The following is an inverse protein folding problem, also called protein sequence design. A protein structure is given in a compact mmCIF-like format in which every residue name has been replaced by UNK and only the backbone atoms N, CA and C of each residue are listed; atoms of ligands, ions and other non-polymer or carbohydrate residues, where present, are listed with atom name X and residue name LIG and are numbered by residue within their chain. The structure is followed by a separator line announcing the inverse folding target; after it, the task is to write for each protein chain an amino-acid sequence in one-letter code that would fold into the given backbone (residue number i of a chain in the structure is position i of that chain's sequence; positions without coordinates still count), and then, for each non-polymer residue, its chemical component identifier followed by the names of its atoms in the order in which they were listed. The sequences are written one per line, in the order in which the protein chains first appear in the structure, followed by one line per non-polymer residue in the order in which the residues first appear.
data_IF_103697404189
#
_entry.id   IF_103697404189
#
_cell.length_a   1.000
_cell.length_b   1.000
_cell.length_c   1.000
_cell.angle_alpha   90.00
_cell.angle_beta   90.00
_cell.angle_gamma   90.00
#
_symmetry.space_group_name_H-M   'P 1'
#
loop_
_entity.id
_entity.type
_entity.pdbx_description
1 polymer ?
#
# COMPACT_ATOMS: atom_id res chain seq x y z
N UNK A 1 16.47 -7.92 1.72
CA UNK A 1 15.63 -7.83 0.36
C UNK A 1 16.16 -8.36 -0.92
N UNK A 2 16.42 -9.77 -0.56
CA UNK A 2 16.71 -11.04 -1.57
C UNK A 2 15.57 -11.47 -1.82
N UNK A 3 14.65 -11.11 -1.39
CA UNK A 3 12.93 -11.96 -1.24
C UNK A 3 12.51 -11.15 -2.61
N UNK A 4 12.68 -9.92 -2.86
CA UNK A 4 11.91 -9.37 -3.76
C UNK A 4 12.82 -9.79 -5.32
N UNK A 5 13.51 -9.75 -5.67
CA UNK A 5 14.43 -10.34 -6.77
C UNK A 5 14.14 -11.45 -6.93
N UNK A 6 13.98 -12.71 -6.20
CA UNK A 6 13.43 -14.08 -6.23
C UNK A 6 12.03 -14.05 -6.50
N UNK A 7 10.87 -13.10 -6.05
CA UNK A 7 9.80 -12.88 -6.65
C UNK A 7 9.52 -12.70 -7.92
N UNK A 8 10.35 -11.56 -8.34
CA UNK A 8 9.77 -11.37 -9.92
C UNK A 8 10.70 -12.41 -11.13
N UNK A 9 11.59 -13.11 -10.66
CA UNK A 9 12.08 -14.41 -11.12
C UNK A 9 11.31 -16.03 -11.24
N UNK A 10 9.97 -15.52 -10.08
CA UNK A 10 9.17 -16.43 -10.19
C UNK A 10 9.42 -17.65 -8.71
N UNK A 11 10.33 -17.04 -8.16
CA UNK A 11 11.22 -18.66 -7.08
C UNK A 11 10.47 -18.31 -5.99
N UNK A 12 9.12 -18.69 -5.54
CA UNK A 12 8.27 -18.41 -4.98
C UNK A 12 8.30 -18.87 -2.94
N UNK A 13 8.94 -20.02 -3.47
CA UNK A 13 9.65 -20.70 -2.00
C UNK A 13 11.11 -20.29 -1.32
N UNK A 14 12.00 -19.86 -2.35
CA UNK A 14 13.17 -19.06 -2.22
C UNK A 14 12.67 -17.30 -1.82
N UNK A 15 12.01 -17.00 -2.47
CA UNK A 15 11.54 -15.80 -1.49
C UNK A 15 10.71 -15.61 -0.46
N UNK A 16 9.69 -16.53 -0.36
CA UNK A 16 9.21 -16.67 1.42
C UNK A 16 10.18 -17.16 2.04
N UNK A 17 11.57 -17.97 2.21
CA UNK A 17 12.94 -18.00 3.11
C UNK A 17 13.26 -17.00 2.95
N UNK A 18 13.71 -16.30 1.82
CA UNK A 18 14.29 -15.06 2.49
C UNK A 18 13.59 -14.23 2.88
N UNK A 19 12.13 -13.69 2.72
CA UNK A 19 11.25 -12.72 3.38
C UNK A 19 10.97 -13.11 5.32
N UNK A 20 11.10 -14.90 5.40
CA UNK A 20 10.67 -14.92 6.37
C UNK A 20 12.47 -14.86 7.54
N UNK A 21 13.44 -15.16 6.69
CA UNK A 21 14.86 -14.93 7.24
C UNK A 21 14.78 -13.03 7.44
N UNK A 22 14.27 -12.09 7.03
CA UNK A 22 15.09 -11.09 6.79
C UNK A 22 13.89 -10.02 7.57
N UNK A 23 12.35 -10.79 7.96
CA UNK A 23 11.69 -10.54 9.28
C UNK A 23 12.02 -11.01 10.57
N UNK A 24 12.94 -12.00 10.83
CA UNK A 24 13.74 -12.74 11.51
C UNK A 24 14.75 -11.76 12.24
N UNK A 25 15.22 -10.99 11.30
CA UNK A 25 16.54 -10.47 11.52
C UNK A 25 15.89 -9.11 12.21
N UNK A 26 15.25 -8.65 11.10
CA UNK A 26 14.68 -7.19 11.68
C UNK A 26 12.94 -7.75 12.11
N UNK A 27 12.30 -7.70 12.40
CA UNK A 27 10.63 -7.68 12.24
C UNK A 27 10.05 -6.06 12.45
N UNK A 28 10.71 -4.77 12.36
CA UNK A 28 10.64 -3.87 12.45
C UNK A 28 10.62 -2.82 10.79
N UNK A 29 11.60 -3.98 10.07
CA UNK A 29 11.66 -3.33 8.57
C UNK A 29 10.85 -3.79 7.52
N UNK A 30 10.54 -2.52 7.21
CA UNK A 30 8.75 -2.06 6.29
C UNK A 30 9.20 -3.10 4.79
N UNK A 31 10.38 -3.39 4.57
CA UNK A 31 10.64 -3.78 3.25
C UNK A 31 10.58 -5.33 3.44
N UNK A 32 11.48 -5.80 4.27
CA UNK A 32 11.13 -7.20 4.50
C UNK A 32 9.41 -7.51 5.22
N UNK A 33 8.61 -6.59 5.52
CA UNK A 33 7.07 -6.90 6.01
C UNK A 33 6.35 -6.98 4.46
N UNK A 34 6.89 -6.01 3.64
CA UNK A 34 6.34 -5.57 2.15
C UNK A 34 6.68 -7.03 1.65
N UNK A 35 7.59 -7.90 1.59
CA UNK A 35 8.40 -8.44 0.67
C UNK A 35 7.19 -10.27 1.12
N UNK A 36 7.47 -10.32 2.30
CA UNK A 36 6.47 -11.20 3.00
C UNK A 36 4.80 -11.28 2.62
N UNK A 37 4.33 -9.68 2.62
CA UNK A 37 3.17 -9.88 2.12
C UNK A 37 2.76 -10.18 -0.05
N UNK A 38 3.74 -9.76 -0.12
CA UNK A 38 3.71 -10.71 -1.80
C UNK A 38 3.83 -11.37 -1.88
N UNK A 39 4.25 -12.47 -1.12
CA UNK A 39 4.71 -13.85 -1.22
C UNK A 39 3.31 -14.39 -0.68
N UNK A 40 2.64 -13.58 0.06
CA UNK A 40 1.02 -14.14 0.67
C UNK A 40 0.37 -13.98 -0.42
N UNK A 41 -0.01 -12.70 -0.66
CA UNK A 41 -0.50 -12.45 -2.10
C UNK A 41 -0.53 -13.08 -3.04
N UNK A 42 0.79 -13.49 -3.64
CA UNK A 42 1.23 -14.82 -4.64
C UNK A 42 0.26 -15.75 -4.77
N UNK A 43 0.41 -15.90 -3.47
CA UNK A 43 -0.14 -17.23 -2.87
C UNK A 43 -1.56 -17.39 -2.82
N UNK A 44 -1.95 -16.47 -3.23
CA UNK A 44 -3.70 -15.71 -2.54
C UNK A 44 -4.25 -15.91 -1.40
N UNK A 45 -3.40 -15.84 0.02
CA UNK A 45 -3.17 -15.89 1.67
C UNK A 45 -4.08 -14.72 1.81
N UNK A 46 -4.70 -14.40 1.24
CA UNK A 46 -5.26 -12.95 1.52
C UNK A 46 -5.61 -12.57 2.68
N UNK A 47 -6.10 -13.69 3.75
CA UNK A 47 -6.36 -13.24 4.66
C UNK A 47 -5.26 -13.39 5.55
N UNK A 48 -4.50 -14.22 5.79
CA UNK A 48 -3.22 -14.14 5.98
C UNK A 48 -2.10 -12.96 6.13
N UNK A 49 -2.20 -12.51 4.82
CA UNK A 49 -1.29 -11.28 4.43
C UNK A 49 -1.77 -9.68 5.40
N UNK A 50 -3.27 -10.11 5.32
CA UNK A 50 -3.89 -8.84 5.81
C UNK A 50 -3.91 -8.90 7.45
N UNK A 51 -3.64 -9.68 8.37
CA UNK A 51 -3.86 -10.04 9.20
C UNK A 51 -2.14 -10.06 9.68
N UNK A 52 -1.23 -10.51 8.66
CA UNK A 52 0.50 -9.74 9.30
C UNK A 52 0.47 -8.83 9.38
N UNK A 53 -0.24 -8.20 8.23
CA UNK A 53 0.17 -6.12 7.74
C UNK A 53 -0.13 -5.83 8.69
N UNK A 54 -0.98 -6.04 9.35
CA UNK A 54 -2.07 -5.27 10.13
C UNK A 54 -1.82 -5.33 11.78
N UNK A 55 -0.90 -6.23 12.15
CA UNK A 55 -0.02 -7.19 12.98
C UNK A 55 1.17 -6.09 13.10
N UNK A 56 2.16 -5.97 11.55
CA UNK A 56 3.24 -4.64 11.79
C UNK A 56 3.18 -3.69 11.79
N UNK A 57 1.83 -2.89 11.36
CA UNK A 57 1.55 -1.24 11.16
C UNK A 57 2.08 -0.67 12.00
N UNK A 58 1.58 -1.10 13.65
CA UNK A 58 2.01 0.00 13.92
C UNK A 58 3.62 0.60 14.15
N UNK A 59 4.58 -0.39 13.75
CA UNK A 59 6.12 -0.22 13.30
C UNK A 59 6.08 1.10 12.03
N UNK A 60 4.80 1.16 11.19
CA UNK A 60 5.44 2.11 10.31
C UNK A 60 5.24 3.46 10.30
N UNK A 61 4.78 3.75 11.99
CA UNK A 61 4.22 5.58 11.86
C UNK A 61 5.48 5.88 11.82
N UNK A 62 7.30 5.29 11.60
CA UNK A 62 8.73 5.54 12.27
C UNK A 62 8.93 5.92 10.42
N UNK A 63 8.29 5.22 9.09
CA UNK A 63 8.94 5.14 7.93
C UNK A 63 8.48 6.51 7.05
N UNK A 64 9.27 6.60 6.04
CA UNK A 64 9.28 7.40 4.97
C UNK A 64 7.38 7.00 4.54
N UNK A 65 6.86 8.64 4.28
CA UNK A 65 5.27 8.37 3.48
C UNK A 65 5.04 7.38 2.91
N UNK A 66 6.27 6.91 1.81
CA UNK A 66 6.41 6.22 0.84
C UNK A 66 5.69 4.87 1.50
N UNK A 67 6.64 4.36 2.20
CA UNK A 67 6.74 3.05 2.83
C UNK A 67 5.49 2.68 3.67
N UNK A 68 5.45 3.34 4.31
CA UNK A 68 4.09 3.47 5.04
C UNK A 68 2.54 3.32 4.07
N UNK A 69 2.61 4.41 3.40
CA UNK A 69 1.09 4.26 2.37
C UNK A 69 1.68 3.17 1.46
N UNK A 70 2.53 2.90 1.06
CA UNK A 70 2.72 1.37 0.02
C UNK A 70 2.00 0.27 0.99
N UNK A 71 2.72 -0.18 1.75
CA UNK A 71 2.47 -1.17 2.81
C UNK A 71 0.75 -0.93 3.54
N UNK A 72 0.43 -0.43 3.27
CA UNK A 72 -1.30 -0.01 3.45
C UNK A 72 -2.09 -0.38 2.20
N UNK A 73 -1.11 0.09 1.12
CA UNK A 73 -1.98 0.29 -0.09
C UNK A 73 -1.47 -1.22 -0.67
N UNK A 74 -0.56 -2.33 0.17
CA UNK A 74 -0.94 -3.83 -0.41
C UNK A 74 -1.70 -4.52 0.69
N UNK A 75 -2.12 -4.32 2.00
CA UNK A 75 -3.61 -4.53 2.90
C UNK A 75 -4.30 -4.27 2.46
N UNK A 76 -4.91 -2.88 1.64
CA UNK A 76 -5.78 -2.57 0.98
C UNK A 76 -6.11 -3.54 -0.27
N UNK A 77 -5.39 -3.77 -1.30
CA UNK A 77 -5.66 -4.83 -2.68
C UNK A 77 -5.50 -6.02 -1.60
N UNK A 78 -5.05 -6.68 -0.80
CA UNK A 78 -5.69 -8.36 0.08
C UNK A 78 -7.24 -8.20 0.39
N UNK A 79 -7.85 -7.23 0.32
CA UNK A 79 -9.22 -7.06 0.93
C UNK A 79 -9.54 -6.94 -0.40
N UNK A 80 -9.19 -5.97 -1.44
CA UNK A 80 -10.21 -5.93 -2.87
C UNK A 80 -9.94 -7.77 -3.57
N UNK A 81 -8.80 -8.01 -3.55
CA UNK A 81 -8.53 -9.17 -4.16
C UNK A 81 -9.15 -10.80 -3.13
N UNK A 82 -9.32 -10.97 -1.76
CA UNK A 82 -10.03 -11.38 -0.65
C UNK A 82 -11.57 -11.61 -1.09
N UNK A 83 -12.11 -10.53 -1.85
CA UNK A 83 -13.55 -10.13 -1.67
C UNK A 83 -14.26 -9.58 -0.47
N UNK A 84 -13.09 -8.70 0.03
CA UNK A 84 -14.07 -8.35 1.42
C UNK A 84 -14.94 -7.07 0.97
N UNK A 85 -15.97 -6.69 1.84
CA UNK A 85 -16.47 -5.70 1.89
C UNK A 85 -15.65 -4.66 0.74
N UNK A 86 -16.27 -3.72 -0.03
CA UNK A 86 -15.41 -2.19 -0.65
C UNK A 86 -14.77 -1.52 0.28
N UNK A 87 -16.14 -1.15 1.56
CA UNK A 87 -15.84 -0.22 2.58
C UNK A 87 -14.48 -0.69 3.30
N UNK A 88 -14.05 -1.79 3.14
CA UNK A 88 -12.50 -2.33 4.28
C UNK A 88 -12.09 -1.56 3.19
N UNK A 89 -11.45 -1.62 1.83
CA UNK A 89 -10.59 -0.96 0.96
C UNK A 89 -10.81 0.61 0.75
N UNK A 90 -11.95 1.41 1.14
CA UNK A 90 -12.30 2.64 1.32
C UNK A 90 -11.32 3.18 2.67
N UNK A 91 -11.82 2.00 3.81
CA UNK A 91 -11.51 2.64 5.02
C UNK A 91 -10.12 2.68 5.44
N UNK A 92 -8.94 2.16 4.43
CA UNK A 92 -7.68 1.76 4.37
C UNK A 92 -7.14 2.88 3.33
N UNK A 93 -8.06 2.88 2.17
CA UNK A 93 -7.86 4.50 1.67
C UNK A 93 -7.74 5.63 2.60
N UNK A 94 -8.75 6.00 3.23
CA UNK A 94 -9.22 7.03 3.82
C UNK A 94 -8.18 7.57 5.32
N UNK A 95 -8.47 6.30 5.82
CA UNK A 95 -7.76 6.38 6.93
C UNK A 95 -6.26 6.21 7.42
N UNK A 96 -5.52 5.70 6.25
CA UNK A 96 -4.31 5.00 6.55
C UNK A 96 -3.13 5.94 5.51
N UNK A 97 -3.96 5.86 4.05
CA UNK A 97 -3.05 6.18 2.83
C UNK A 97 -3.13 7.98 2.49
N UNK A 98 -4.38 8.26 2.32
CA UNK A 98 -4.52 9.27 2.58
C UNK A 98 -4.46 10.52 3.65
N UNK A 99 -4.88 10.25 4.44
CA UNK A 99 -4.47 11.13 6.01
C UNK A 99 -2.93 11.22 6.65
N UNK A 100 -2.09 10.33 5.76
CA UNK A 100 -1.01 10.78 5.72
C UNK A 100 -0.50 12.07 5.78
N UNK A 101 -1.26 12.62 4.63
CA UNK A 101 -1.32 14.23 4.09
C UNK A 101 -1.73 15.09 5.62
N UNK A 102 -2.10 14.61 6.57
CA UNK A 102 -2.25 15.24 7.69
C UNK A 102 -1.23 15.61 8.45
N UNK A 103 0.02 15.14 8.22
CA UNK A 103 0.85 14.74 8.62
C UNK A 103 1.78 16.32 8.25
N UNK A 104 2.27 17.25 9.26
CA UNK A 104 3.54 17.90 8.84
C UNK A 104 4.77 17.60 8.11
N UNK A 105 4.95 16.54 8.02
CA UNK A 105 6.30 16.12 7.42
C UNK A 105 6.23 14.91 6.77
N UNK A 106 4.71 14.77 6.19
CA UNK A 106 4.21 14.06 4.80
C UNK A 106 5.10 14.37 3.50
N UNK A 107 5.74 13.68 2.82
CA UNK A 107 6.15 13.86 1.61
C UNK A 107 4.96 13.42 0.59
N UNK A 108 4.27 14.89 0.17
CA UNK A 108 2.82 14.66 -0.26
C UNK A 108 3.53 13.38 -2.18
N UNK A 109 4.23 13.79 -3.01
CA UNK A 109 4.38 12.96 -4.06
C UNK A 109 4.19 11.70 -3.56
N UNK A 110 5.05 11.48 -2.69
CA UNK A 110 4.89 9.80 -2.51
C UNK A 110 3.38 9.19 -2.02
N UNK A 111 2.66 9.74 -1.56
CA UNK A 111 1.39 9.59 -0.66
C UNK A 111 0.74 9.48 -2.09
N UNK A 112 0.63 10.71 -2.89
CA UNK A 112 -0.23 10.72 -4.31
C UNK A 112 0.01 9.39 -4.92
N UNK A 113 1.36 8.99 -5.33
CA UNK A 113 1.89 8.23 -6.05
C UNK A 113 0.86 6.81 -5.27
N UNK A 114 0.99 6.15 -4.27
CA UNK A 114 0.31 5.18 -3.40
C UNK A 114 -1.37 5.36 -3.67
N UNK A 115 -1.69 6.62 -3.47
CA UNK A 115 -2.85 7.04 -3.42
C UNK A 115 -3.84 6.50 -5.11
N UNK A 116 -2.86 7.38 -6.05
CA UNK A 116 -3.37 6.79 -7.61
C UNK A 116 -3.74 5.98 -7.73
N UNK A 117 -2.29 4.93 -7.47
CA UNK A 117 -2.35 3.41 -7.65
C UNK A 117 -3.44 2.93 -7.60
N UNK A 118 -4.03 2.49 -6.27
CA UNK A 118 -4.95 2.18 -5.68
C UNK A 118 -6.37 2.54 -6.58
N UNK A 119 -6.88 3.82 -6.80
CA UNK A 119 -7.63 4.51 -7.60
C UNK A 119 -7.76 3.60 -8.83
N UNK A 120 -6.52 3.70 -9.32
CA UNK A 120 -6.12 3.03 -10.71
C UNK A 120 -6.73 1.77 -11.07
N UNK A 121 -6.56 0.57 -9.58
CA UNK A 121 -7.04 -0.42 -9.84
C UNK A 121 -8.32 -1.13 -9.37
N UNK A 122 -9.09 -0.26 -8.74
CA UNK A 122 -10.59 -0.22 -8.52
C UNK A 122 -11.20 0.16 -10.11
N UNK A 123 -10.41 1.52 -10.33
CA UNK A 123 -11.06 1.45 -12.23
C UNK A 123 -10.92 0.38 -12.73
N UNK A 124 -10.12 -0.18 -13.24
CA UNK A 124 -9.53 -1.45 -13.70
C UNK A 124 -10.46 -2.79 -13.16
N UNK A 125 -11.07 -2.49 -12.46
CA UNK A 125 -12.48 -3.42 -11.87
C UNK A 125 -13.75 -3.22 -12.26
N UNK A 126 -13.82 -1.93 -13.03
CA UNK A 126 -15.33 -1.39 -12.99
C UNK A 126 -15.95 -0.93 -11.45
N UNK A 127 -15.42 -0.66 -10.71
CA UNK A 127 -14.87 0.07 -9.37
C UNK A 127 -15.69 1.48 -9.26
N UNK A 128 -16.58 1.93 -10.91
CA UNK A 128 -16.15 3.20 -10.58
C UNK A 128 -17.20 3.86 -9.69
N UNK A 129 -18.10 3.66 -8.74
CA UNK A 129 -19.25 4.10 -7.95
C UNK A 129 -18.39 4.73 -6.56
N UNK A 130 -17.47 3.82 -6.96
CA UNK A 130 -17.06 4.19 -5.07
C UNK A 130 -15.50 5.44 -5.34
N UNK A 131 -15.33 5.63 -6.59
CA UNK A 131 -13.81 6.64 -6.38
C UNK A 131 -14.11 7.96 -7.36
N UNK A 132 -14.92 8.36 -7.33
CA UNK A 132 -15.67 9.46 -8.46
C UNK A 132 -15.25 10.60 -7.42
N UNK A 133 -15.28 11.05 -6.26
CA UNK A 133 -15.31 11.39 -5.20
C UNK A 133 -13.84 11.88 -4.85
N UNK A 134 -13.22 10.89 -4.74
CA UNK A 134 -11.54 10.74 -4.14
C UNK A 134 -10.63 11.26 -5.69
N UNK A 135 -10.98 10.47 -6.78
CA UNK A 135 -10.35 10.93 -7.47
C UNK A 135 -10.65 12.46 -7.89
N UNK A 136 -11.94 12.86 -8.03
CA UNK A 136 -11.72 14.83 -7.66
C UNK A 136 -10.98 15.27 -6.93
N UNK A 137 -11.21 14.87 -6.14
CA UNK A 137 -10.15 15.58 -4.23
C UNK A 137 -8.84 15.26 -4.74
N UNK A 138 -8.02 14.30 -5.37
CA UNK A 138 -7.08 14.19 -5.87
C UNK A 138 -6.33 15.49 -7.02
N UNK A 139 -7.30 14.96 -7.79
CA UNK A 139 -7.24 15.91 -9.15
C UNK A 139 -7.53 17.42 -9.23
N UNK A 140 -7.87 17.76 -7.79
CA UNK A 140 -8.35 19.47 -7.50
C UNK A 140 -7.01 19.59 -6.79
N UNK A 141 -6.19 18.84 -6.14
CA UNK A 141 -4.83 18.75 -5.33
C UNK A 141 -3.79 19.32 -6.43
N UNK A 142 -3.81 18.38 -7.13
CA UNK A 142 -2.53 18.42 -8.26
C UNK A 142 -2.70 19.50 -9.17
N UNK A 143 -3.93 19.91 -10.03
CA UNK A 143 -4.21 21.16 -10.63
C UNK A 143 -3.84 22.43 -9.68
N UNK A 144 -4.44 22.66 -8.36
CA UNK A 144 -3.97 23.69 -7.77
C UNK A 144 -2.13 23.85 -7.32
N UNK A 145 -1.32 22.83 -7.54
CA UNK A 145 0.18 22.63 -7.45
C UNK A 145 0.96 23.62 -9.13
N UNK A 146 0.10 23.23 -10.01
CA UNK A 146 0.74 24.10 -11.10
C UNK A 146 0.74 25.41 -11.05
N UNK A 147 -0.29 25.95 -10.20
CA UNK A 147 -0.20 26.97 -9.78
C UNK A 147 0.90 27.94 -9.31
N UNK A 148 1.22 27.25 -8.30
CA UNK A 148 2.59 27.74 -7.66
C UNK A 148 3.83 27.91 -8.15
N UNK A 149 4.34 27.38 -9.68
CA UNK A 149 5.24 26.72 -10.00
C UNK A 149 5.44 28.46 -11.16
N UNK A 150 4.57 29.23 -10.82
CA UNK A 150 4.53 30.34 -12.46
C UNK A 150 4.47 32.07 -11.29
N UNK A 151 5.07 32.00 -10.20
CA UNK A 151 5.82 33.31 -9.72
C UNK A 151 6.73 33.30 -9.15
#
# INVERSE_FOLDING_TARGET
MLAFPLLELGQMKEAEEAAKRGFEINNQDGWSQHATCHVLQYECRFREAVEFMEECSPSWNSFLSFMLTHNWWHVALCYLEGNAPMQRVLEVYDNYIWKELDKTDATVPEVYLNAVALLLRLCVRDELEFFGDRLKMLADRLADQVSYDSQ
#
